data_IF_414884557424
#
_entry.id   IF_414884557424
#
_cell.length_a   1.000
_cell.length_b   1.000
_cell.length_c   1.000
_cell.angle_alpha   90.00
_cell.angle_beta   90.00
_cell.angle_gamma   90.00
#
_symmetry.space_group_name_H-M   'P 1'
#
loop_
_entity.id
_entity.type
_entity.pdbx_description
1 polymer ?
#
# COMPACT_ATOMS: atom_id res chain seq x y z
N UNK A 1 15.26 -17.56 13.81
CA UNK A 1 14.55 -17.17 12.67
C UNK A 1 13.71 -16.11 12.88
N UNK A 2 13.10 -15.42 11.89
CA UNK A 2 12.40 -14.05 11.22
C UNK A 2 11.90 -14.53 10.38
N UNK A 3 10.30 -14.52 10.04
CA UNK A 3 9.30 -13.56 8.90
C UNK A 3 9.26 -12.05 8.90
N UNK A 4 9.27 -12.06 7.80
CA UNK A 4 9.39 -10.42 7.20
C UNK A 4 8.03 -10.01 6.38
N UNK A 5 7.55 -8.69 6.75
CA UNK A 5 6.90 -8.22 5.87
C UNK A 5 7.79 -8.24 4.43
N UNK A 6 7.85 -8.24 3.15
CA UNK A 6 8.33 -7.77 1.97
C UNK A 6 8.92 -6.36 2.50
N UNK A 7 7.86 -5.27 2.59
CA UNK A 7 8.60 -4.01 2.81
C UNK A 7 9.94 -4.00 3.79
N UNK A 8 10.57 -4.83 4.32
CA UNK A 8 11.44 -4.73 5.38
C UNK A 8 13.21 -4.26 4.58
N UNK A 9 13.47 -3.28 5.28
CA UNK A 9 14.54 -2.69 4.60
C UNK A 9 15.59 -3.76 5.09
N UNK A 10 16.26 -4.84 5.37
CA UNK A 10 17.09 -5.92 5.49
C UNK A 10 18.30 -5.17 5.59
N UNK A 11 19.18 -5.74 6.83
CA UNK A 11 20.56 -5.13 6.82
C UNK A 11 21.34 -6.47 6.64
N UNK A 12 22.89 -6.25 6.45
CA UNK A 12 23.87 -7.26 7.13
C UNK A 12 23.89 -7.66 7.85
N UNK A 13 23.86 -6.67 9.24
CA UNK A 13 23.54 -7.54 10.65
C UNK A 13 22.24 -8.28 11.05
N UNK A 14 21.15 -8.39 10.43
CA UNK A 14 20.10 -8.69 10.63
C UNK A 14 20.26 -10.10 10.11
N UNK A 15 21.22 -10.17 8.49
CA UNK A 15 21.38 -11.45 8.13
C UNK A 15 22.56 -11.99 9.05
N UNK A 16 23.45 -11.45 9.37
CA UNK A 16 24.87 -12.23 9.95
C UNK A 16 24.24 -12.67 11.65
N UNK A 17 22.89 -12.51 12.23
CA UNK A 17 22.74 -12.47 13.84
C UNK A 17 21.33 -13.57 13.53
N UNK A 18 20.48 -13.47 12.52
CA UNK A 18 19.69 -14.48 12.35
C UNK A 18 20.05 -15.61 11.29
N UNK A 19 19.59 -17.06 12.25
CA UNK A 19 19.94 -18.38 11.41
C UNK A 19 18.60 -18.03 9.76
N UNK A 20 17.95 -17.48 9.66
CA UNK A 20 17.13 -17.24 8.51
C UNK A 20 16.53 -15.96 8.72
N UNK A 21 15.88 -15.29 7.78
CA UNK A 21 15.12 -13.97 7.17
C UNK A 21 13.76 -14.66 6.03
N UNK A 22 12.68 -14.67 6.09
CA UNK A 22 11.75 -15.20 5.24
C UNK A 22 10.96 -14.55 4.82
N UNK A 23 10.53 -13.68 4.07
CA UNK A 23 10.13 -12.41 3.49
C UNK A 23 8.47 -13.56 3.18
N UNK A 24 7.74 -12.27 2.99
CA UNK A 24 6.64 -12.05 1.94
C UNK A 24 6.63 -12.62 0.93
N UNK A 25 5.83 -13.21 0.13
CA UNK A 25 6.06 -13.08 -1.83
C UNK A 25 4.48 -12.42 -2.60
N UNK A 26 3.72 -12.16 -1.48
CA UNK A 26 2.64 -10.87 -2.55
C UNK A 26 2.59 -9.69 -1.59
N UNK A 27 1.97 -9.37 -2.39
CA UNK A 27 1.63 -7.43 -2.25
C UNK A 27 0.44 -7.39 -3.45
N UNK A 28 -0.90 -7.61 -2.86
CA UNK A 28 -1.29 -7.67 -1.36
C UNK A 28 -0.74 -8.34 -0.65
N UNK A 29 -0.15 -8.49 0.72
CA UNK A 29 0.06 -9.49 1.77
C UNK A 29 -0.70 -10.47 1.61
N UNK A 30 -1.32 -11.82 1.14
CA UNK A 30 -2.14 -12.58 1.10
C UNK A 30 -1.43 -14.23 1.16
N UNK A 31 0.49 -13.97 1.96
CA UNK A 31 0.86 -15.15 2.03
C UNK A 31 1.58 -15.13 3.48
N UNK A 32 0.69 -14.33 4.24
CA UNK A 32 1.35 -14.07 5.80
C UNK A 32 1.72 -15.66 6.58
N UNK A 33 0.24 -16.62 6.28
CA UNK A 33 0.19 -17.96 7.10
C UNK A 33 0.98 -18.88 6.06
N UNK A 34 1.28 -18.90 4.88
CA UNK A 34 1.99 -19.53 4.47
C UNK A 34 3.56 -19.28 4.50
N UNK A 35 3.76 -17.90 4.33
CA UNK A 35 5.03 -17.19 4.94
C UNK A 35 5.81 -17.91 6.30
N UNK A 36 4.88 -17.99 7.90
CA UNK A 36 4.90 -18.43 8.81
C UNK A 36 5.74 -19.51 8.50
N UNK A 37 4.70 -20.68 7.81
CA UNK A 37 4.78 -22.37 7.56
C UNK A 37 6.05 -22.24 6.87
N UNK A 38 6.31 -21.71 5.98
CA UNK A 38 7.82 -21.59 5.31
C UNK A 38 8.86 -21.19 6.51
N UNK A 39 8.82 -20.45 7.78
CA UNK A 39 9.45 -20.02 8.37
C UNK A 39 9.88 -21.47 9.60
N UNK A 40 8.57 -21.70 9.84
CA UNK A 40 8.80 -22.61 11.24
C UNK A 40 9.11 -24.40 10.21
N UNK A 41 9.01 -24.64 8.81
CA UNK A 41 9.74 -25.66 8.14
C UNK A 41 11.33 -25.46 7.84
N UNK A 42 11.74 -23.81 7.69
CA UNK A 42 13.03 -24.05 7.77
C UNK A 42 14.02 -24.27 9.31
N UNK A 43 13.04 -23.68 10.06
CA UNK A 43 13.63 -23.79 11.65
C UNK A 43 13.55 -24.98 12.03
N UNK A 44 12.52 -26.44 11.51
CA UNK A 44 12.43 -27.86 11.85
C UNK A 44 13.85 -28.29 11.10
N UNK A 45 13.97 -27.81 9.96
CA UNK A 45 15.29 -28.46 9.15
C UNK A 45 16.37 -28.22 10.32
N UNK A 46 16.26 -26.51 10.00
CA UNK A 46 17.69 -26.05 10.70
C UNK A 46 18.27 -27.16 12.35
N UNK A 47 16.80 -27.66 13.37
CA UNK A 47 17.12 -28.07 14.41
C UNK A 47 17.77 -29.66 14.17
N UNK A 48 16.50 -29.74 12.74
CA UNK A 48 17.43 -31.57 12.35
C UNK A 48 18.87 -31.78 11.88
N UNK A 49 19.66 -30.28 11.46
CA UNK A 49 20.55 -30.54 11.27
C UNK A 49 20.89 -30.78 9.65
N UNK A 50 19.45 -30.66 9.08
CA UNK A 50 19.10 -30.94 7.52
C UNK A 50 19.73 -29.59 6.99
N UNK A 51 19.27 -28.69 6.93
CA UNK A 51 20.07 -27.04 6.42
C UNK A 51 20.76 -26.64 6.38
N UNK A 52 21.49 -26.37 5.21
CA UNK A 52 22.61 -25.97 5.01
C UNK A 52 22.98 -24.48 5.90
N UNK A 53 23.96 -24.01 5.81
CA UNK A 53 24.23 -22.93 6.73
C UNK A 53 25.10 -21.51 5.52
N UNK A 54 24.50 -21.68 4.54
CA UNK A 54 25.15 -20.81 3.36
C UNK A 54 24.27 -19.98 3.32
N UNK A 55 24.46 -18.39 3.40
CA UNK A 55 23.61 -17.10 3.83
C UNK A 55 24.65 -16.54 2.50
N UNK A 56 23.74 -15.51 1.68
CA UNK A 56 24.12 -14.51 0.87
C UNK A 56 23.27 -13.65 1.37
N UNK A 57 23.87 -12.25 0.99
CA UNK A 57 22.86 -10.92 0.97
C UNK A 57 23.25 -9.61 -0.20
N UNK A 58 22.20 -9.52 -1.02
CA UNK A 58 22.48 -8.32 -1.80
C UNK A 58 21.72 -6.95 -1.66
N UNK A 59 21.63 -5.95 -2.15
CA UNK A 59 21.25 -4.84 -1.97
C UNK A 59 21.10 -4.36 -3.25
N UNK A 60 19.93 -3.66 -3.80
CA UNK A 60 19.75 -3.45 -5.40
C UNK A 60 20.05 -1.65 -4.77
N UNK A 61 20.75 -1.18 -6.14
CA UNK A 61 21.10 0.16 -6.13
C UNK A 61 20.02 0.89 -6.26
N UNK A 62 18.96 1.19 -6.41
CA UNK A 62 17.58 1.68 -6.38
C UNK A 62 16.24 1.66 -5.53
N UNK A 63 15.61 2.32 -4.95
CA UNK A 63 14.82 2.12 -4.87
C UNK A 63 13.40 1.89 -5.43
N UNK A 64 12.56 1.36 -4.96
CA UNK A 64 11.39 1.17 -5.85
C UNK A 64 9.88 1.88 -5.01
N UNK A 65 9.36 2.56 -6.13
CA UNK A 65 8.20 3.15 -5.32
C UNK A 65 7.32 2.30 -4.80
N UNK A 66 6.33 2.15 -3.63
CA UNK A 66 5.31 1.24 -3.27
C UNK A 66 4.37 0.72 -3.53
N UNK A 67 3.78 1.26 -4.63
CA UNK A 67 3.11 1.41 -5.92
C UNK A 67 3.30 0.10 -6.85
N UNK A 68 4.62 0.06 -6.97
CA UNK A 68 5.32 -1.06 -8.20
C UNK A 68 6.05 -1.69 -7.95
N UNK A 69 5.91 -2.39 -6.33
CA UNK A 69 5.79 -3.55 -5.85
C UNK A 69 4.78 -4.41 -5.90
N UNK A 70 3.64 -4.33 -6.87
CA UNK A 70 2.82 -5.24 -6.41
C UNK A 70 2.70 -6.44 -7.53
N UNK A 71 2.51 -7.42 -6.78
CA UNK A 71 2.74 -9.07 -7.19
C UNK A 71 1.71 -9.39 -8.01
N UNK A 72 0.69 -8.83 -8.76
CA UNK A 72 0.13 -8.96 -9.24
C UNK A 72 -0.18 -8.63 -10.90
N UNK A 73 0.99 -7.53 -10.99
CA UNK A 73 1.94 -7.77 -12.38
C UNK A 73 3.31 -7.11 -12.46
N UNK A 74 3.57 -7.52 -14.08
CA UNK A 74 5.33 -7.25 -13.92
C UNK A 74 5.43 -5.71 -13.49
N UNK A 75 6.84 -5.66 -12.92
CA UNK A 75 7.56 -6.72 -13.35
C UNK A 75 7.65 -7.31 -11.70
N UNK A 76 7.12 -6.89 -10.59
CA UNK A 76 7.41 -7.32 -9.46
C UNK A 76 6.65 -9.04 -9.42
N UNK A 77 5.69 -9.34 -10.06
CA UNK A 77 5.07 -10.79 -10.52
C UNK A 77 6.27 -11.86 -11.19
N UNK A 78 6.70 -11.69 -12.04
CA UNK A 78 7.84 -11.79 -13.12
C UNK A 78 9.12 -12.33 -11.81
N UNK A 79 9.58 -11.42 -11.17
CA UNK A 79 10.63 -11.17 -9.87
C UNK A 79 10.21 -12.29 -9.28
N UNK A 80 9.17 -12.51 -8.45
CA UNK A 80 8.77 -13.49 -7.48
C UNK A 80 8.32 -14.80 -8.32
N UNK A 81 8.05 -15.16 -9.10
CA UNK A 81 8.11 -16.20 -10.19
C UNK A 81 9.52 -16.38 -10.48
N UNK A 82 10.32 -16.05 -10.96
CA UNK A 82 12.06 -16.05 -10.80
C UNK A 82 12.18 -16.27 -9.45
N UNK A 83 12.50 -16.04 -8.44
CA UNK A 83 12.53 -16.54 -7.28
C UNK A 83 12.02 -17.70 -6.82
N UNK A 84 10.76 -17.78 -7.42
CA UNK A 84 10.25 -19.30 -6.97
C UNK A 84 11.23 -20.29 -7.94
N UNK A 85 11.43 -20.14 -8.90
CA UNK A 85 12.10 -21.05 -9.65
C UNK A 85 13.36 -21.36 -9.43
N UNK A 86 13.83 -20.21 -8.60
CA UNK A 86 15.40 -20.76 -8.31
C UNK A 86 15.49 -21.08 -6.95
N UNK A 87 14.44 -21.35 -5.71
CA UNK A 87 14.52 -21.71 -4.99
C UNK A 87 14.51 -23.19 -4.92
N UNK A 88 14.94 -24.13 -3.96
CA UNK A 88 15.00 -25.71 -3.93
C UNK A 88 15.99 -26.48 -3.83
N UNK A 89 16.34 -27.67 -4.36
CA UNK A 89 17.87 -28.35 -4.31
C UNK A 89 18.55 -27.78 -3.28
N UNK A 90 19.72 -26.96 -3.54
CA UNK A 90 21.04 -26.97 -2.78
C UNK A 90 19.96 -25.45 -2.24
N UNK A 91 19.18 -24.81 -2.80
CA UNK A 91 18.37 -23.16 -2.24
C UNK A 91 17.78 -23.72 -1.43
N UNK A 92 17.96 -23.42 0.37
CA UNK A 92 16.75 -23.66 0.92
C UNK A 92 15.58 -22.94 1.29
N UNK A 93 16.17 -21.37 1.01
CA UNK A 93 15.22 -20.08 0.69
C UNK A 93 15.76 -18.92 0.46
N UNK A 94 15.15 -18.19 -0.57
CA UNK A 94 15.08 -17.25 -1.24
C UNK A 94 14.26 -16.16 -1.10
N UNK A 95 14.78 -14.99 -0.78
CA UNK A 95 13.61 -13.45 0.06
C UNK A 95 14.18 -12.56 -1.15
N UNK A 96 12.90 -11.73 -1.55
CA UNK A 96 13.27 -10.43 -2.05
C UNK A 96 12.61 -9.35 -1.30
N UNK A 97 13.37 -8.51 -0.60
CA UNK A 97 12.46 -7.13 0.02
C UNK A 97 12.69 -6.08 -0.70
N UNK A 98 11.03 -5.82 -1.02
CA UNK A 98 10.99 -4.62 -1.89
C UNK A 98 11.60 -3.06 -1.10
N UNK A 99 12.14 -3.65 0.30
CA UNK A 99 12.24 -1.90 1.37
C UNK A 99 11.00 -1.38 1.64
N UNK A 100 11.39 -0.29 2.23
CA UNK A 100 10.07 0.96 2.48
C UNK A 100 11.71 2.33 2.08
N UNK A 101 10.75 2.50 0.89
CA UNK A 101 11.25 3.89 0.56
C UNK A 101 11.23 5.01 1.71
N UNK A 102 10.53 5.30 1.98
CA UNK A 102 10.34 6.45 3.04
C UNK A 102 11.59 6.25 4.24
N UNK A 103 11.93 5.29 4.39
CA UNK A 103 12.82 5.05 5.73
C UNK A 103 13.94 6.07 5.52
N UNK A 104 14.91 6.65 6.37
CA UNK A 104 15.68 7.57 5.42
C UNK A 104 16.98 6.40 6.47
N UNK A 105 17.32 5.53 6.36
CA UNK A 105 18.11 4.78 7.04
C UNK A 105 19.72 4.23 6.23
N UNK A 106 20.72 3.81 6.28
CA UNK A 106 21.48 3.66 5.44
C UNK A 106 21.26 2.38 4.67
N UNK A 107 20.49 1.18 5.30
CA UNK A 107 20.12 0.29 4.38
C UNK A 107 19.29 0.25 3.61
N UNK A 108 18.23 1.50 3.43
CA UNK A 108 16.67 1.41 2.61
C UNK A 108 17.08 0.71 1.83
N UNK A 109 16.29 0.68 1.31
CA UNK A 109 15.30 0.09 -0.41
C UNK A 109 15.71 -1.75 -0.42
N UNK A 110 15.47 -1.54 -1.58
CA UNK A 110 15.04 -3.54 -1.87
C UNK A 110 16.37 -4.59 -1.94
N UNK A 111 16.19 -5.70 -1.30
CA UNK A 111 17.42 -6.80 -1.00
C UNK A 111 17.12 -7.93 -1.56
N UNK A 112 18.16 -8.65 -1.89
CA UNK A 112 18.06 -10.21 -1.94
C UNK A 112 18.62 -11.17 -0.44
N UNK A 113 17.72 -11.67 -0.03
CA UNK A 113 18.96 -12.95 0.90
C UNK A 113 18.72 -14.21 0.70
N UNK A 114 19.35 -15.54 0.75
CA UNK A 114 19.67 -16.49 -0.06
C UNK A 114 20.11 -17.18 1.34
N UNK A 115 19.09 -18.22 1.60
CA UNK A 115 20.22 -19.34 2.22
C UNK A 115 20.01 -20.74 1.80
N UNK A 116 21.30 -21.59 1.62
CA UNK A 116 21.48 -22.37 0.99
C UNK A 116 22.64 -23.69 1.75
N UNK A 117 22.35 -25.04 0.93
CA UNK A 117 23.67 -25.74 1.46
C UNK A 117 25.33 -25.94 1.85
N UNK A 118 25.28 -24.52 1.08
CA UNK A 118 26.65 -23.69 0.72
C UNK A 118 26.66 -22.47 0.62
N UNK A 119 27.84 -21.83 0.83
CA UNK A 119 27.80 -20.50 0.80
C UNK A 119 27.53 -20.08 -0.83
N UNK A 120 28.44 -20.61 -1.71
CA UNK A 120 28.44 -20.80 -3.08
C UNK A 120 26.71 -20.69 -3.92
N UNK A 121 26.07 -21.65 -3.13
CA UNK A 121 24.85 -22.05 -3.39
C UNK A 121 23.83 -20.96 -3.36
N UNK A 122 24.48 -20.40 -2.34
CA UNK A 122 23.69 -19.13 -1.75
C UNK A 122 23.74 -18.30 -2.30
N UNK A 123 25.13 -17.96 -2.61
CA UNK A 123 25.69 -16.86 -3.30
C UNK A 123 24.82 -16.79 -5.12
N UNK A 124 25.01 -17.67 -5.55
CA UNK A 124 24.62 -18.01 -7.06
C UNK A 124 23.30 -17.68 -6.91
N UNK A 125 22.40 -18.19 -6.45
CA UNK A 125 20.76 -18.04 -6.03
C UNK A 125 20.88 -16.46 -6.05
N UNK A 126 21.63 -15.68 -5.17
CA UNK A 126 21.26 -14.50 -4.62
C UNK A 126 21.46 -13.16 -5.95
N UNK A 127 22.91 -13.53 -6.67
CA UNK A 127 23.11 -13.11 -7.97
C UNK A 127 21.97 -13.02 -9.01
N UNK A 128 21.57 -14.05 -9.29
CA UNK A 128 20.97 -14.96 -10.00
C UNK A 128 19.62 -13.50 -10.06
N UNK A 129 19.19 -13.48 -8.89
CA UNK A 129 18.29 -13.01 -8.70
C UNK A 129 18.00 -11.31 -8.59
N UNK A 130 19.28 -10.89 -7.76
CA UNK A 130 19.69 -9.55 -7.81
C UNK A 130 19.92 -9.32 -9.17
N UNK A 131 20.54 -9.77 -10.39
CA UNK A 131 20.80 -9.16 -11.83
C UNK A 131 19.68 -9.37 -12.50
N UNK A 132 18.64 -10.15 -12.42
CA UNK A 132 17.61 -10.03 -12.88
C UNK A 132 16.31 -9.08 -12.59
N UNK A 133 16.58 -8.28 -10.99
CA UNK A 133 15.99 -6.91 -10.68
C UNK A 133 16.68 -6.12 -11.24
N UNK A 134 17.65 -6.39 -10.96
CA UNK A 134 18.49 -4.93 -11.78
C UNK A 134 18.37 -4.78 -13.19
N UNK A 135 17.79 -5.85 -14.22
CA UNK A 135 17.54 -5.89 -15.58
C UNK A 135 16.56 -5.05 -15.91
N UNK A 136 15.41 -5.37 -14.84
CA UNK A 136 14.18 -4.81 -15.07
C UNK A 136 13.86 -3.46 -14.26
N UNK A 137 14.94 -2.95 -13.56
CA UNK A 137 15.13 -2.14 -13.12
C UNK A 137 13.95 -0.63 -13.79
N UNK A 138 14.17 -0.06 -14.88
CA UNK A 138 13.00 0.59 -15.89
C UNK A 138 11.54 0.06 -16.03
N UNK A 139 11.14 -0.70 -15.26
CA UNK A 139 9.77 -1.50 -15.31
C UNK A 139 8.95 -1.25 -14.49
N UNK A 140 10.11 -0.64 -13.37
CA UNK A 140 9.19 -0.53 -11.84
C UNK A 140 9.12 1.09 -11.95
N UNK A 141 7.88 1.63 -12.58
CA UNK A 141 7.77 2.77 -12.82
C UNK A 141 5.75 2.65 -12.69
N UNK A 142 5.17 3.06 -11.89
CA UNK A 142 3.76 3.30 -11.94
C UNK A 142 3.26 4.64 -12.59
N UNK A 143 2.21 4.52 -13.58
CA UNK A 143 1.70 5.86 -13.66
C UNK A 143 1.02 6.80 -12.48
N UNK A 144 1.36 7.92 -11.74
CA UNK A 144 0.66 8.53 -11.35
C UNK A 144 -0.05 9.87 -11.80
N UNK A 145 -1.43 9.65 -10.70
CA UNK A 145 -2.44 10.66 -11.54
C UNK A 145 -2.45 11.59 -10.69
N UNK A 146 -2.35 12.81 -11.36
CA UNK A 146 -2.46 14.30 -9.84
C UNK A 146 -4.61 14.22 -9.96
N UNK A 147 -5.08 14.44 -8.77
CA UNK A 147 -6.39 14.62 -8.01
C UNK A 147 -7.07 15.16 -9.31
N UNK A 148 -7.42 16.53 -10.14
CA UNK A 148 -7.85 16.78 -10.62
C UNK A 148 -8.08 15.92 -12.47
N UNK A 149 -7.07 15.81 -12.85
CA UNK A 149 -6.77 14.60 -13.89
C UNK A 149 -7.47 13.60 -13.97
N UNK A 150 -7.72 12.42 -12.53
CA UNK A 150 -8.06 11.47 -12.18
C UNK A 150 -9.67 11.22 -12.27
N UNK A 151 -10.00 12.55 -11.59
CA UNK A 151 -10.91 12.61 -11.15
C UNK A 151 -12.09 12.91 -12.62
N UNK A 152 -11.42 13.78 -13.30
CA UNK A 152 -11.59 13.85 -14.71
C UNK A 152 -12.08 12.63 -15.77
N UNK A 153 -10.81 11.95 -15.86
CA UNK A 153 -10.74 10.72 -16.71
C UNK A 153 -11.62 9.81 -16.26
N UNK A 154 -11.83 9.12 -14.71
CA UNK A 154 -12.65 8.71 -13.92
C UNK A 154 -14.52 9.05 -14.34
N UNK A 155 -14.58 10.44 -14.68
CA UNK A 155 -15.99 10.93 -15.08
C UNK A 155 -16.37 10.58 -16.45
N UNK A 156 -15.30 10.88 -17.51
CA UNK A 156 -15.26 10.34 -18.42
C UNK A 156 -15.53 9.12 -19.10
N UNK A 157 -15.16 8.15 -18.37
CA UNK A 157 -14.72 6.80 -18.46
C UNK A 157 -16.12 6.00 -18.05
N UNK A 158 -16.21 6.41 -16.85
CA UNK A 158 -18.01 6.29 -16.18
C UNK A 158 -18.89 6.37 -16.91
N UNK A 159 -18.96 7.17 -17.79
CA UNK A 159 -20.59 7.81 -18.87
C UNK A 159 -19.90 7.12 -20.34
N UNK A 160 -18.71 6.67 -20.84
CA UNK A 160 -18.78 6.12 -21.77
C UNK A 160 -18.85 4.73 -22.48
N UNK A 161 -19.55 4.03 -20.88
CA UNK A 161 -19.91 2.31 -21.14
C UNK A 161 -20.61 2.05 -19.54
N UNK A 162 -21.76 2.13 -19.99
CA UNK A 162 -22.81 1.80 -18.90
C UNK A 162 -22.68 0.70 -18.06
N UNK A 163 -21.98 -0.27 -16.83
CA UNK A 163 -22.39 -1.54 -16.47
C UNK A 163 -21.40 -2.36 -15.94
N UNK A 164 -20.24 -1.91 -15.81
CA UNK A 164 -18.97 -2.75 -15.87
C UNK A 164 -17.96 -2.33 -14.65
N UNK A 165 -18.73 -2.04 -13.20
CA UNK A 165 -18.36 -1.66 -11.97
C UNK A 165 -17.56 -0.40 -12.28
N UNK A 166 -16.74 0.11 -11.01
CA UNK A 166 -16.41 1.44 -10.55
C UNK A 166 -14.98 1.51 -11.23
N UNK A 167 -14.93 2.75 -11.65
CA UNK A 167 -13.43 3.33 -11.64
C UNK A 167 -13.09 3.69 -10.13
N UNK A 168 -11.78 2.84 -10.13
CA UNK A 168 -11.27 3.22 -8.35
C UNK A 168 -9.92 3.92 -8.27
N UNK A 169 -9.98 5.15 -7.72
CA UNK A 169 -9.30 5.98 -7.88
C UNK A 169 -8.58 5.89 -6.20
N UNK A 170 -7.15 5.91 -6.04
CA UNK A 170 -6.18 5.00 -4.74
C UNK A 170 -5.34 6.46 -4.54
N UNK A 171 -6.01 7.15 -3.51
CA UNK A 171 -4.92 7.79 -2.97
C UNK A 171 -4.06 7.14 -2.15
N UNK A 172 -2.83 7.37 -2.80
CA UNK A 172 -1.84 6.35 -2.16
C UNK A 172 -0.76 7.06 -1.09
N UNK A 173 -0.66 8.33 -1.20
CA UNK A 173 0.14 9.17 -0.30
C UNK A 173 -0.69 9.32 1.04
N UNK A 174 -1.91 9.43 0.74
CA UNK A 174 -2.34 9.36 2.23
C UNK A 174 -2.99 8.31 2.82
N UNK A 175 -2.44 6.90 2.54
CA UNK A 175 -2.62 5.79 2.98
C UNK A 175 -2.10 5.55 4.28
N UNK A 176 -3.20 5.28 5.17
CA UNK A 176 -3.24 4.92 6.94
C UNK A 176 -2.00 3.09 6.95
N UNK A 177 -2.47 2.87 5.68
CA UNK A 177 -1.38 0.97 5.71
C UNK A 177 0.36 1.34 5.74
N UNK A 178 0.55 2.80 5.35
CA UNK A 178 1.78 3.30 5.42
C UNK A 178 2.38 4.25 6.25
N UNK A 179 1.27 4.64 7.22
CA UNK A 179 1.59 5.32 8.35
C UNK A 179 1.25 6.76 7.61
N UNK A 180 -0.14 7.18 7.19
CA UNK A 180 -0.53 8.21 7.01
C UNK A 180 -1.55 7.98 8.34
N UNK A 181 -2.54 9.78 8.03
CA UNK A 181 -3.12 9.93 8.84
C UNK A 181 -4.72 9.17 8.08
N UNK A 182 -4.83 9.44 6.82
CA UNK A 182 -5.90 8.88 6.08
C UNK A 182 -6.96 9.84 6.47
N UNK A 183 -6.87 11.23 6.72
CA UNK A 183 -7.49 12.58 6.89
C UNK A 183 -7.69 13.29 5.67
N UNK A 184 -6.73 13.24 4.53
CA UNK A 184 -7.06 14.62 3.54
C UNK A 184 -8.30 14.44 2.50
N UNK A 185 -8.54 15.22 2.24
CA UNK A 185 -10.05 15.26 1.67
C UNK A 185 -9.50 15.89 0.43
N UNK A 186 -8.54 15.96 -0.74
CA UNK A 186 -7.96 16.80 -1.85
C UNK A 186 -8.84 16.19 -2.76
N UNK A 187 -8.92 14.55 -2.30
CA UNK A 187 -9.38 13.93 -3.95
C UNK A 187 -11.14 13.99 -3.64
N UNK A 188 -11.65 14.32 -2.29
CA UNK A 188 -12.67 14.61 -2.04
C UNK A 188 -13.20 15.87 -3.04
N UNK A 189 -12.63 16.79 -2.47
CA UNK A 189 -13.23 17.95 -3.20
C UNK A 189 -12.94 17.99 -4.65
N UNK A 190 -12.17 17.40 -5.36
CA UNK A 190 -12.25 16.77 -6.46
C UNK A 190 -13.23 15.92 -7.19
N UNK A 191 -13.81 15.35 -6.25
CA UNK A 191 -14.94 14.60 -6.63
C UNK A 191 -16.20 15.58 -6.68
N UNK A 192 -16.18 16.13 -5.63
CA UNK A 192 -17.27 17.42 -5.37
C UNK A 192 -17.06 18.11 -6.43
N UNK A 193 -16.09 19.04 -6.91
CA UNK A 193 -16.34 19.90 -7.85
C UNK A 193 -16.00 19.49 -9.06
N UNK A 194 -16.16 18.46 -9.52
CA UNK A 194 -16.76 18.22 -11.09
C UNK A 194 -17.89 17.20 -11.26
N UNK A 195 -18.48 17.37 -10.17
CA UNK A 195 -19.84 16.70 -10.32
C UNK A 195 -19.93 15.54 -10.28
N UNK A 196 -18.94 14.94 -9.23
CA UNK A 196 -19.20 13.17 -9.47
C UNK A 196 -20.16 12.62 -9.00
N UNK A 197 -21.37 11.63 -9.65
CA UNK A 197 -22.34 10.94 -9.35
C UNK A 197 -22.18 9.65 -8.90
N UNK A 198 -22.93 8.92 -8.00
CA UNK A 198 -22.89 7.43 -7.36
C UNK A 198 -21.48 6.89 -7.05
N UNK A 199 -20.55 8.29 -6.49
CA UNK A 199 -18.95 7.80 -6.39
C UNK A 199 -19.31 7.69 -4.51
N UNK A 200 -18.23 6.80 -4.12
CA UNK A 200 -18.18 6.72 -2.99
C UNK A 200 -16.57 7.01 -2.27
N UNK A 201 -15.98 7.63 -1.38
CA UNK A 201 -15.11 7.26 -0.94
C UNK A 201 -14.82 6.33 0.44
N UNK A 202 -13.71 6.12 0.37
CA UNK A 202 -13.10 5.17 1.96
C UNK A 202 -11.63 5.05 1.96
N UNK A 203 -11.28 5.25 3.53
CA UNK A 203 -12.15 5.19 4.56
C UNK A 203 -11.48 6.71 4.98
N UNK A 204 -11.93 8.03 5.56
CA UNK A 204 -11.87 9.21 5.89
C UNK A 204 -11.94 9.05 7.28
N UNK A 205 -10.51 9.28 7.73
CA UNK A 205 -10.25 9.60 9.21
C UNK A 205 -10.71 10.85 9.88
N UNK A 206 -11.98 10.60 11.02
CA UNK A 206 -12.43 12.07 11.35
C UNK A 206 -13.41 11.42 12.72
N UNK A 207 -12.76 11.48 13.75
CA UNK A 207 -13.72 11.22 14.67
C UNK A 207 -14.79 12.29 15.16
N UNK A 208 -13.80 13.75 15.26
CA UNK A 208 -14.96 14.45 15.47
C UNK A 208 -16.17 14.91 14.44
N UNK A 209 -16.39 14.14 13.21
CA UNK A 209 -16.95 14.15 12.55
C UNK A 209 -18.04 13.22 12.61
N UNK A 210 -17.96 11.58 12.93
CA UNK A 210 -18.02 10.48 13.05
C UNK A 210 -19.38 10.98 14.64
N UNK A 211 -18.66 11.42 15.59
CA UNK A 211 -19.22 12.02 16.50
C UNK A 211 -20.10 12.39 16.59
N UNK A 212 -20.15 13.75 15.63
CA UNK A 212 -21.50 15.00 15.41
C UNK A 212 -22.34 14.18 14.69
N UNK A 213 -21.83 13.13 13.73
CA UNK A 213 -23.09 12.61 13.41
C UNK A 213 -23.68 11.30 13.79
N UNK A 214 -23.45 11.04 15.00
CA UNK A 214 -24.26 10.11 15.86
C UNK A 214 -25.01 11.00 16.89
N UNK A 215 -24.11 12.19 17.28
CA UNK A 215 -25.08 13.19 18.00
C UNK A 215 -26.35 13.70 17.15
N UNK A 216 -25.96 13.90 15.98
CA UNK A 216 -27.28 14.40 14.93
C UNK A 216 -28.47 13.15 14.60
N UNK A 217 -28.04 11.90 14.24
CA UNK A 217 -28.96 10.71 14.36
C UNK A 217 -28.65 10.55 12.13
N UNK A 218 -29.43 9.54 11.71
CA UNK A 218 -29.67 9.08 10.89
C UNK A 218 -30.90 10.44 9.95
N UNK A 219 -30.74 10.70 9.06
CA UNK A 219 -32.01 11.21 7.87
C UNK A 219 -31.18 12.87 8.27
N UNK A 220 -30.15 13.42 8.83
CA UNK A 220 -30.07 14.85 9.40
C UNK A 220 -29.30 15.66 8.31
N UNK A 221 -29.32 16.96 8.27
CA UNK A 221 -28.00 17.38 8.01
C UNK A 221 -27.42 18.38 8.92
N UNK A 222 -25.98 18.14 8.82
CA UNK A 222 -24.99 18.75 9.52
C UNK A 222 -24.26 19.35 8.80
N UNK A 223 -23.65 20.87 9.65
CA UNK A 223 -22.58 21.77 8.72
C UNK A 223 -21.32 21.45 9.45
N UNK A 224 -20.32 20.92 8.80
CA UNK A 224 -19.37 20.50 9.96
C UNK A 224 -17.87 20.80 8.87
N UNK A 225 -16.69 21.01 9.80
CA UNK A 225 -15.37 21.36 8.74
C UNK A 225 -14.96 19.43 8.78
N UNK A 226 -14.98 18.86 7.62
CA UNK A 226 -14.54 17.23 7.28
C UNK A 226 -12.83 17.00 6.88
N UNK A 227 -12.22 16.40 7.82
CA UNK A 227 -11.14 15.79 7.68
C UNK A 227 -9.91 16.76 7.10
N UNK A 228 -8.71 16.42 6.99
CA UNK A 228 -7.34 17.02 7.29
C UNK A 228 -7.25 18.13 8.57
N UNK A 229 -7.81 17.09 9.86
CA UNK A 229 -7.18 17.33 10.89
C UNK A 229 -5.64 17.21 11.68
N UNK A 230 -5.17 16.29 10.97
CA UNK A 230 -3.97 16.12 10.58
C UNK A 230 -3.15 17.26 10.48
N UNK A 231 -3.39 18.46 9.83
CA UNK A 231 -2.45 19.82 9.26
C UNK A 231 -1.26 19.79 8.30
N UNK A 232 -1.46 18.18 7.80
CA UNK A 232 -0.77 18.08 6.76
C UNK A 232 -0.62 19.37 5.27
N UNK A 233 0.27 20.05 5.28
CA UNK A 233 0.73 20.82 4.33
C UNK A 233 0.48 20.82 3.06
N UNK A 234 -0.97 21.54 2.25
CA UNK A 234 -1.40 21.96 1.12
C UNK A 234 -2.72 20.92 1.59
N UNK A 235 -3.39 20.56 2.54
CA UNK A 235 -4.79 20.44 2.99
C UNK A 235 -4.95 20.91 4.13
N UNK A 236 -6.64 21.37 3.92
CA UNK A 236 -7.49 21.65 4.63
C UNK A 236 -8.79 21.45 5.07
N UNK A 237 -9.55 21.41 5.95
CA UNK A 237 -10.59 20.40 6.21
C UNK A 237 -11.65 20.93 5.17
N UNK A 238 -12.48 19.74 4.74
CA UNK A 238 -14.09 20.65 3.69
C UNK A 238 -14.91 21.29 4.83
N UNK A 239 -15.32 22.63 4.35
CA UNK A 239 -16.31 22.74 5.21
C UNK A 239 -17.27 23.02 4.49
N UNK A 240 -18.79 22.04 4.76
CA UNK A 240 -19.53 22.04 3.86
C UNK A 240 -21.13 21.63 4.63
N UNK A 241 -22.46 21.56 4.21
CA UNK A 241 -23.22 20.92 4.55
C UNK A 241 -23.70 19.24 4.44
N UNK A 242 -23.65 18.23 5.45
CA UNK A 242 -23.57 17.11 5.15
C UNK A 242 -24.60 16.24 5.38
N UNK A 243 -25.56 15.30 4.37
CA UNK A 243 -26.49 14.51 5.22
C UNK A 243 -25.96 13.45 5.70
N UNK A 244 -26.43 12.85 6.72
CA UNK A 244 -26.00 11.69 7.30
C UNK A 244 -27.31 11.06 6.86
N UNK A 245 -26.69 9.77 5.86
CA UNK A 245 -27.32 8.51 5.57
C UNK A 245 -27.54 7.92 6.26
N UNK A 246 -26.55 7.10 7.08
CA UNK A 246 -26.33 5.90 7.91
C UNK A 246 -24.98 6.21 8.85
N UNK A 247 -25.53 5.42 10.49
CA UNK A 247 -24.45 5.32 11.43
C UNK A 247 -23.93 3.99 11.12
N UNK A 248 -23.00 3.90 11.93
CA UNK A 248 -22.71 2.40 12.27
C UNK A 248 -20.93 2.30 13.22
N UNK A 249 -21.47 0.97 14.17
CA UNK A 249 -20.71 0.93 15.29
C UNK A 249 -19.01 0.44 14.75
N UNK A 250 -18.60 0.66 13.81
CA UNK A 250 -17.45 -0.01 13.09
C UNK A 250 -16.79 -1.13 13.69
N UNK A 251 -17.83 -2.13 13.70
CA UNK A 251 -17.62 -3.18 14.12
C UNK A 251 -17.76 -4.13 12.90
N UNK A 252 -17.29 -4.62 12.10
CA UNK A 252 -17.22 -5.54 10.96
C UNK A 252 -15.90 -6.47 10.93
N UNK A 253 -16.63 -8.26 10.21
CA UNK A 253 -15.33 -8.86 9.77
C UNK A 253 -14.95 -8.51 8.55
N UNK A 254 -13.62 -8.66 8.33
CA UNK A 254 -13.01 -8.44 6.94
C UNK A 254 -13.30 -10.05 6.37
N UNK A 255 -13.63 -9.86 4.89
CA UNK A 255 -14.63 -10.35 3.95
C UNK A 255 -13.08 -10.47 2.92
N UNK A 256 -12.99 -9.50 2.48
CA UNK A 256 -11.91 -9.86 1.32
C UNK A 256 -10.45 -10.41 1.57
N UNK A 257 -9.52 -11.37 0.64
CA UNK A 257 -8.19 -11.99 0.78
C UNK A 257 -7.00 -11.19 1.77
N UNK A 258 -7.19 -9.74 2.55
CA UNK A 258 -6.16 -9.16 3.02
C UNK A 258 -6.30 -9.31 4.12
N UNK A 259 -7.54 -9.36 4.88
CA UNK A 259 -8.59 -8.85 6.29
C UNK A 259 -9.21 -9.51 6.47
N UNK A 260 -9.11 -10.90 5.61
CA UNK A 260 -9.76 -12.38 5.71
C UNK A 260 -10.48 -13.16 7.35
N UNK A 261 -10.94 -12.56 8.10
CA UNK A 261 -11.24 -13.32 9.24
C UNK A 261 -10.98 -12.20 10.44
N UNK A 262 -10.19 -11.33 10.08
CA UNK A 262 -9.90 -9.85 11.03
C UNK A 262 -11.20 -9.34 11.74
N UNK A 263 -11.54 -9.10 13.20
CA UNK A 263 -12.34 -8.40 13.53
C UNK A 263 -12.14 -6.96 13.71
N UNK A 264 -12.42 -6.28 12.60
CA UNK A 264 -12.38 -4.78 12.71
C UNK A 264 -13.06 -4.01 13.39
N UNK A 265 -12.41 -2.98 13.80
CA UNK A 265 -13.00 -2.05 14.73
C UNK A 265 -12.43 -0.72 14.48
N UNK A 266 -13.36 -0.20 13.96
CA UNK A 266 -13.34 1.25 12.90
C UNK A 266 -13.54 2.83 14.21
N UNK A 267 -14.11 2.18 15.30
CA UNK A 267 -14.82 3.15 16.42
C UNK A 267 -16.39 3.45 15.87
N UNK A 268 -17.33 4.20 15.94
CA UNK A 268 -18.31 5.22 15.71
C UNK A 268 -18.06 5.49 14.10
N UNK A 269 -19.35 5.05 13.15
CA UNK A 269 -18.39 5.35 11.87
C UNK A 269 -19.97 5.57 11.33
N UNK A 270 -19.65 6.84 10.42
CA UNK A 270 -20.82 7.02 9.63
C UNK A 270 -20.58 6.93 7.84
N UNK A 271 -21.94 7.11 7.51
CA UNK A 271 -21.75 7.30 5.95
C UNK A 271 -22.57 8.74 6.09
N UNK A 272 -21.67 9.65 5.44
CA UNK A 272 -21.85 11.12 5.18
C UNK A 272 -22.22 10.87 3.25
N UNK A 273 -23.01 12.03 3.12
CA UNK A 273 -22.98 12.51 1.97
C UNK A 273 -23.22 13.98 1.57
N UNK A 274 -22.26 14.29 0.50
CA UNK A 274 -21.94 15.72 -0.37
C UNK A 274 -22.29 15.90 -1.69
N UNK A 275 -23.46 16.53 -2.24
CA UNK A 275 -23.68 15.85 -3.91
C UNK A 275 -23.83 14.77 -4.07
N UNK A 276 -23.30 13.92 -5.34
CA UNK A 276 -23.29 12.84 -5.48
C UNK A 276 -22.40 11.82 -4.87
N UNK A 277 -21.48 12.16 -3.92
CA UNK A 277 -20.21 11.39 -3.09
C UNK A 277 -21.07 10.94 -2.14
N UNK A 278 -21.06 9.78 -1.60
CA UNK A 278 -20.84 9.30 -0.19
C UNK A 278 -19.38 9.09 0.57
N UNK A 279 -19.23 9.16 1.52
CA UNK A 279 -18.00 9.10 2.66
C UNK A 279 -18.05 8.73 3.75
N UNK A 280 -17.44 7.54 3.54
CA UNK A 280 -17.33 6.35 4.63
C UNK A 280 -16.23 7.19 5.67
N UNK A 281 -16.99 7.81 7.17
CA UNK A 281 -16.25 8.72 8.07
C UNK A 281 -15.81 7.47 8.76
N UNK A 282 -14.86 7.12 9.41
CA UNK A 282 -14.57 6.57 10.66
C UNK A 282 -13.62 7.52 11.87
N UNK A 283 -13.55 6.68 13.09
CA UNK A 283 -13.38 7.02 14.47
C UNK A 283 -12.20 6.88 14.37
N UNK A 284 -11.42 5.27 13.98
CA UNK A 284 -10.20 4.98 13.66
C UNK A 284 -9.10 4.56 12.37
N UNK A 285 -7.96 4.75 12.35
CA UNK A 285 -7.52 5.00 11.14
C UNK A 285 -7.44 2.97 10.72
N UNK A 286 -7.61 2.66 9.46
CA UNK A 286 -7.65 1.36 8.63
C UNK A 286 -7.25 2.00 7.06
N UNK A 287 -6.75 1.55 6.65
CA UNK A 287 -6.64 1.74 5.08
C UNK A 287 -7.99 0.91 4.31
N UNK A 288 -8.41 1.60 3.55
CA UNK A 288 -9.54 0.80 2.39
C UNK A 288 -9.27 -0.43 2.24
N UNK A 289 -9.05 -1.47 2.57
CA UNK A 289 -8.29 -2.51 1.58
C UNK A 289 -9.69 -3.85 1.93
N UNK A 290 -10.96 -3.63 2.03
CA UNK A 290 -11.98 -4.57 2.07
C UNK A 290 -13.15 -4.18 1.83
N UNK A 291 -14.19 -4.87 1.10
CA UNK A 291 -15.19 -3.78 0.74
C UNK A 291 -16.35 -3.90 1.96
N UNK A 292 -16.27 -4.37 3.27
CA UNK A 292 -16.77 -5.15 3.86
C UNK A 292 -16.85 -3.30 4.68
N UNK A 293 -16.14 -2.58 4.50
CA UNK A 293 -16.43 -1.43 5.11
C UNK A 293 -17.32 -0.51 4.80
N UNK A 294 -17.24 -0.36 3.45
CA UNK A 294 -18.72 -0.17 2.85
C UNK A 294 -19.78 -0.66 3.37
N UNK A 295 -19.69 -1.83 2.75
CA UNK A 295 -21.18 -2.86 3.50
C UNK A 295 -21.56 -2.43 5.01
N UNK A 296 -21.00 -2.56 5.43
CA UNK A 296 -21.02 -2.17 6.79
C UNK A 296 -22.21 -1.16 7.64
N UNK A 297 -21.81 0.47 6.41
CA UNK A 297 -23.04 1.54 6.20
C UNK A 297 -23.72 1.80 5.02
N UNK A 298 -23.90 0.00 4.24
CA UNK A 298 -24.96 -0.23 3.35
C UNK A 298 -24.81 0.51 2.11
N UNK A 299 -23.82 0.43 1.68
CA UNK A 299 -23.02 0.92 0.48
C UNK A 299 -22.42 -0.55 -0.22
N UNK A 300 -23.03 -0.37 -1.69
CA UNK A 300 -22.66 -1.64 -2.15
C UNK A 300 -21.05 -1.49 -3.34
N UNK A 301 -19.96 -1.39 -3.16
CA UNK A 301 -18.80 -1.23 -4.02
C UNK A 301 -18.94 -1.21 -5.41
N UNK A 302 -19.15 -2.52 -6.11
CA UNK A 302 -19.48 -2.76 -6.79
C UNK A 302 -20.62 -2.26 -8.14
N UNK A 303 -22.02 -1.20 -7.13
CA UNK A 303 -22.67 -0.42 -7.86
C UNK A 303 -22.45 1.00 -8.09
N UNK A 304 -20.96 1.28 -7.55
CA UNK A 304 -20.77 2.55 -7.94
C UNK A 304 -20.38 2.93 -9.16
N UNK A 305 -19.98 4.13 -9.64
CA UNK A 305 -19.61 4.34 -10.96
C UNK A 305 -17.86 4.73 -10.53
N UNK A 306 -17.78 5.20 -9.31
CA UNK A 306 -16.14 5.80 -8.36
C UNK A 306 -16.42 5.27 -7.34
N UNK A 307 -15.33 4.48 -7.15
CA UNK A 307 -14.71 4.96 -5.73
C UNK A 307 -13.30 5.31 -5.77
N UNK A 308 -13.20 5.93 -4.51
CA UNK A 308 -12.13 6.65 -4.34
C UNK A 308 -11.63 5.41 -2.75
N UNK A 309 -10.49 5.10 -2.93
CA UNK A 309 -9.58 4.63 -1.93
C UNK A 309 -8.29 4.96 -1.12
N UNK A 310 -8.44 5.00 0.49
CA UNK A 310 -7.05 5.48 0.59
C UNK A 310 -6.47 4.60 1.37
N UNK A 311 -5.70 3.71 0.60
CA UNK A 311 -4.95 2.80 -0.07
C UNK A 311 -3.95 3.16 -0.82
N UNK A 312 -2.84 2.05 -0.88
CA UNK A 312 -1.97 1.46 -1.69
C UNK A 312 -1.84 0.65 -2.74
N UNK A 313 -1.77 -0.76 -2.17
CA UNK A 313 -1.76 -1.68 -3.10
C UNK A 313 -2.54 -2.80 -2.01
N UNK A 314 -2.84 -2.90 -0.77
CA UNK A 314 -3.68 -3.63 -0.53
C UNK A 314 -5.29 -4.36 -0.93
N UNK A 315 -5.82 -3.20 -0.90
CA UNK A 315 -7.24 -2.85 -1.77
C UNK A 315 -7.79 -3.59 -2.48
N UNK A 316 -6.29 -3.83 -4.20
CA UNK A 316 -6.27 -4.83 -4.80
C UNK A 316 -6.80 -6.26 -4.56
N UNK A 317 -6.44 -7.10 -3.51
CA UNK A 317 -7.23 -8.28 -3.25
C UNK A 317 -8.05 -8.54 -3.30
N UNK A 318 -8.96 -7.21 -2.88
CA UNK A 318 -10.25 -7.16 -3.15
C UNK A 318 -11.66 -6.27 -3.88
N UNK A 319 -10.84 -5.05 -4.35
CA UNK A 319 -11.77 -4.10 -5.00
C UNK A 319 -11.07 -4.78 -6.57
N UNK A 320 -10.37 -5.40 -6.89
CA UNK A 320 -9.77 -4.97 -8.15
C UNK A 320 -10.62 -5.88 -8.82
N UNK A 321 -11.03 -7.32 -8.54
CA UNK A 321 -11.74 -8.32 -9.38
C UNK A 321 -13.52 -7.66 -9.55
N UNK A 322 -13.82 -6.28 -8.77
CA UNK A 322 -14.87 -5.47 -9.67
C UNK A 322 -14.65 -4.20 -9.92
N UNK A 323 -13.25 -3.93 -10.30
CA UNK A 323 -12.73 -2.99 -10.75
C UNK A 323 -12.54 -2.66 -12.01
N UNK A 324 -13.33 -1.57 -13.00
CA UNK A 324 -13.29 -1.62 -14.72
C UNK A 324 -11.90 -1.12 -14.78
N UNK A 325 -11.50 0.05 -13.74
CA UNK A 325 -9.94 0.45 -14.55
C UNK A 325 -9.55 1.14 -12.92
N UNK A 326 -8.01 1.17 -12.61
CA UNK A 326 -7.54 1.56 -11.27
C UNK A 326 -6.31 2.21 -11.53
N UNK A 327 -6.61 3.65 -11.08
CA UNK A 327 -6.03 4.94 -11.04
C UNK A 327 -5.27 5.10 -9.77
N UNK A 328 -3.96 5.34 -10.03
CA UNK A 328 -3.20 5.50 -8.71
C UNK A 328 -2.87 6.88 -8.71
N UNK A 329 -3.27 7.86 -7.26
CA UNK A 329 -3.34 8.96 -7.62
C UNK A 329 -2.12 9.87 -6.80
N UNK A 330 -1.74 10.36 -6.84
CA UNK A 330 -1.23 11.51 -5.55
C UNK A 330 -1.33 12.64 -5.21
N UNK A 331 -2.89 12.34 -4.04
CA UNK A 331 -3.31 13.68 -3.60
C UNK A 331 -2.09 13.68 -2.46
N UNK A 332 -2.21 15.28 -2.21
CA UNK A 332 -1.26 15.84 -0.78
C UNK A 332 -1.48 14.56 0.50
N UNK A 333 -0.08 14.02 0.61
CA UNK A 333 -0.06 13.03 1.65
C UNK A 333 1.36 13.03 2.81
N UNK A 334 1.99 12.25 3.35
CA UNK A 334 2.78 12.15 4.02
C UNK A 334 3.88 11.15 3.41
N UNK A 335 3.53 10.06 2.60
CA UNK A 335 3.67 8.86 2.11
C UNK A 335 3.89 9.27 0.27
N UNK A 336 4.93 10.41 -0.05
CA UNK A 336 5.15 10.73 -1.09
C UNK A 336 5.64 9.60 -2.06
N UNK A 337 5.11 9.06 -3.36
CA UNK A 337 5.15 8.51 -4.71
C UNK A 337 6.51 8.85 -5.17
N UNK A 338 6.80 10.14 -5.21
CA UNK A 338 8.26 10.67 -5.97
C UNK A 338 9.41 10.71 -4.48
N UNK A 339 9.73 9.85 -4.46
CA UNK A 339 11.08 10.34 -3.85
C UNK A 339 11.78 11.26 -3.60
N UNK A 340 11.91 11.88 -4.53
CA UNK A 340 12.73 12.85 -4.66
C UNK A 340 12.13 14.20 -3.88
N UNK A 341 10.91 14.38 -3.43
CA UNK A 341 10.28 14.91 -2.70
C UNK A 341 10.77 14.79 -1.12
N UNK A 342 11.55 13.77 -0.72
CA UNK A 342 11.87 13.34 0.65
C UNK A 342 13.17 13.79 1.03
N UNK A 343 13.58 14.84 1.91
CA UNK A 343 14.23 14.97 2.69
C UNK A 343 15.32 13.74 3.06
N UNK A 344 15.79 13.59 2.58
CA UNK A 344 16.72 12.03 3.18
C UNK A 344 18.32 12.69 3.47
N UNK A 345 18.60 11.94 4.44
CA UNK A 345 20.18 12.41 5.24
C UNK A 345 20.65 11.31 5.24
N UNK A 346 20.55 10.06 5.47
CA UNK A 346 21.03 8.79 6.12
C UNK A 346 21.03 7.78 5.19
N UNK A 347 20.59 7.83 3.80
CA UNK A 347 20.73 6.79 3.13
C UNK A 347 22.28 6.32 2.08
N UNK A 348 22.70 5.21 1.40
CA UNK A 348 24.31 5.19 1.63
C UNK A 348 24.22 6.16 0.29
N UNK A 349 25.04 6.61 0.15
CA UNK A 349 26.13 7.04 -1.21
C UNK A 349 25.37 6.39 -2.37
N UNK A 350 25.18 6.87 -3.47
CA UNK A 350 24.95 6.43 -4.93
C UNK A 350 23.68 5.53 -5.36
N UNK A 351 22.82 5.18 -4.05
CA UNK A 351 21.71 4.67 -4.37
C UNK A 351 20.56 6.00 -5.08
N UNK A 352 19.94 4.98 -6.09
CA UNK A 352 19.63 5.68 -6.72
C UNK A 352 17.68 5.68 -6.36
N UNK A 353 17.29 7.19 -6.34
CA UNK A 353 16.12 7.52 -5.29
C UNK A 353 14.83 6.73 -5.83
N UNK A 354 14.50 6.54 -7.57
CA UNK A 354 13.56 5.76 -7.98
C UNK A 354 14.80 5.50 -9.21
N UNK A 355 14.01 4.16 -9.85
CA UNK A 355 14.66 3.57 -11.23
C UNK A 355 15.09 4.45 -11.93
N UNK A 356 16.10 4.15 -12.64
CA UNK A 356 17.24 4.99 -14.06
C UNK A 356 16.83 6.38 -13.19
N UNK A 357 16.33 6.93 -11.77
CA UNK A 357 16.91 8.60 -11.57
C UNK A 357 17.90 8.85 -11.00
N UNK A 358 17.82 10.00 -10.15
CA UNK A 358 19.57 10.56 -9.76
C UNK A 358 19.84 9.94 -8.29
N UNK A 359 20.95 9.58 -8.13
CA UNK A 359 21.79 8.93 -7.21
C UNK A 359 21.33 9.75 -5.61
N UNK A 360 21.45 9.84 -4.80
CA UNK A 360 21.63 9.97 -3.37
C UNK A 360 23.26 10.51 -3.07
N UNK A 361 23.66 11.63 -3.06
CA UNK A 361 25.13 12.12 -2.69
C UNK A 361 24.83 13.72 -2.12
N UNK A 362 26.09 14.15 -1.83
CA UNK A 362 26.85 15.12 -0.88
C UNK A 362 25.90 16.41 -1.61
N UNK A 363 25.85 16.67 -3.17
CA UNK A 363 25.40 17.35 -3.83
C UNK A 363 23.96 17.78 -3.36
N UNK A 364 23.04 17.19 -2.78
CA UNK A 364 21.75 17.52 -2.78
C UNK A 364 21.44 17.91 -0.96
N UNK A 365 22.72 17.89 -0.16
CA UNK A 365 22.40 18.68 1.32
C UNK A 365 22.74 19.69 1.21
N UNK A 366 22.78 20.71 0.41
CA UNK A 366 23.22 22.19 -0.38
C UNK A 366 21.94 22.92 -0.68
N UNK A 367 20.69 22.69 -0.75
CA UNK A 367 19.72 23.60 -1.61
C UNK A 367 18.41 23.07 -1.03
N UNK A 368 18.31 23.42 0.65
CA UNK A 368 16.90 23.60 1.12
C UNK A 368 17.59 25.28 2.21
#
# INVERSE_FOLDING_TARGET
ISSLDLHANVTPEMVEHADALIAYRTYPHVDMAETGARAAGHLDALLRGAAGRGKAFRQLPFLIELTAGCTLHDPAKGLYERLAALEGGEVASLSFACGFGPADIWHCGPSVVAYGSSREAAERAADALFAHACACEGEFVTRIWQPAEAVGHALATATATAGRGPVVLVDTQDNPGAGADGDGVALLEELVCQGAEDAALAILYDPEAAAAAHAAGEGTEITLALGAKSRFPGQRPLHAGYRVERLGDGRCDGTGPFYKGARMQLGPMALLRLGGVRIVVASRKLQAADQAVFRHLGVEPAAQKILALKSSVHFRADFQPIAREILVVAAPGPNPVDHLELAYRRLRPGLRLMPLGPAFGPARLTHR
#
